data_IF_417131020957
#
_entry.id   IF_417131020957
#
_cell.length_a   1.000
_cell.length_b   1.000
_cell.length_c   1.000
_cell.angle_alpha   90.00
_cell.angle_beta   90.00
_cell.angle_gamma   90.00
#
_symmetry.space_group_name_H-M   'P 1'
#
loop_
_entity.id
_entity.type
_entity.pdbx_description
1 polymer ?
#
# COMPACT_ATOMS: atom_id res chain seq x y z
N UNK A 1 2.13 9.74 9.19
CA UNK A 1 1.15 8.23 8.59
C UNK A 1 -0.04 8.69 7.61
N UNK A 2 0.44 8.32 6.71
CA UNK A 2 -0.85 7.78 5.68
C UNK A 2 -1.67 6.93 5.96
N UNK A 3 -2.85 6.75 6.24
CA UNK A 3 -3.85 5.34 6.51
C UNK A 3 -4.37 4.97 4.88
N UNK A 4 -3.76 3.65 4.36
CA UNK A 4 -4.79 3.16 3.42
C UNK A 4 -5.96 1.92 3.75
N UNK A 5 -6.59 1.82 3.26
CA UNK A 5 -7.91 0.87 3.69
C UNK A 5 -7.69 -0.09 2.14
N UNK A 6 -7.70 -1.20 2.49
CA UNK A 6 -7.30 -2.22 0.88
C UNK A 6 -8.34 -3.14 1.32
N UNK A 7 -9.18 -3.72 -0.06
CA UNK A 7 -9.99 -4.73 0.69
C UNK A 7 -10.17 -6.20 0.53
N UNK A 8 -8.97 -6.30 0.03
CA UNK A 8 -8.00 -7.21 -0.50
C UNK A 8 -6.60 -7.55 -0.99
N UNK A 9 -6.07 -9.11 -0.68
CA UNK A 9 -4.58 -8.79 -0.99
C UNK A 9 -4.75 -9.76 -2.57
N UNK A 10 -4.11 -9.85 -3.63
CA UNK A 10 -3.90 -10.30 -4.61
C UNK A 10 -2.53 -10.91 -5.17
N UNK A 11 -2.26 -12.37 -5.03
CA UNK A 11 -1.17 -12.96 -5.09
C UNK A 11 -0.46 -12.43 -4.11
N UNK A 12 -0.12 -12.49 -2.59
CA UNK A 12 0.24 -12.12 -1.73
C UNK A 12 0.84 -10.88 -1.97
N UNK A 13 0.10 -9.79 -2.96
CA UNK A 13 0.73 -8.94 -3.45
C UNK A 13 -0.37 -7.40 -2.49
N UNK A 14 -0.48 -6.28 -2.52
CA UNK A 14 -1.17 -5.52 -2.10
C UNK A 14 -1.35 -3.85 -3.30
N UNK A 15 -2.54 -3.65 -3.39
CA UNK A 15 -1.89 -2.66 -3.94
C UNK A 15 -2.69 -0.90 -3.46
N UNK A 16 -1.33 -0.50 -3.63
CA UNK A 16 -2.21 1.24 -3.52
C UNK A 16 -2.03 2.34 -4.68
N UNK A 17 -2.79 3.56 -4.81
CA UNK A 17 -2.95 4.15 -5.68
C UNK A 17 -1.63 4.87 -5.53
N UNK A 18 -1.09 5.08 -6.80
CA UNK A 18 0.27 5.78 -6.69
C UNK A 18 0.29 7.39 -5.87
N UNK A 19 -0.79 7.86 -6.38
CA UNK A 19 -1.05 9.46 -4.82
C UNK A 19 -0.28 9.16 -3.71
N UNK A 20 -1.07 7.83 -3.06
CA UNK A 20 -1.00 7.75 -1.70
C UNK A 20 0.95 7.60 -1.25
N UNK A 21 1.59 6.92 -2.50
CA UNK A 21 2.88 6.17 -2.41
C UNK A 21 3.65 8.09 -2.63
N UNK A 22 3.61 8.57 -3.47
CA UNK A 22 3.82 10.17 -3.43
C UNK A 22 4.01 11.17 -2.68
N UNK A 23 2.47 11.14 -2.40
CA UNK A 23 2.08 11.68 -1.01
C UNK A 23 3.30 11.55 0.09
N UNK A 24 2.87 10.09 0.50
CA UNK A 24 4.09 9.35 1.52
C UNK A 24 5.61 10.24 1.36
N UNK A 25 6.20 9.94 0.32
CA UNK A 25 7.58 10.06 -0.24
C UNK A 25 7.67 11.97 0.09
N UNK A 26 7.07 12.13 -0.67
CA UNK A 26 6.81 14.42 -0.80
C UNK A 26 6.83 14.09 0.86
N UNK A 27 6.38 13.91 1.89
CA UNK A 27 6.36 14.31 3.29
C UNK A 27 6.56 13.68 4.15
N UNK A 28 7.85 12.45 3.79
CA UNK A 28 8.47 11.61 4.47
C UNK A 28 7.48 11.16 5.61
N UNK A 29 6.38 10.30 5.22
CA UNK A 29 5.38 9.27 5.98
C UNK A 29 5.57 8.53 5.80
N UNK A 30 4.96 7.51 6.53
CA UNK A 30 5.28 6.57 6.74
C UNK A 30 3.64 6.10 5.92
N UNK A 31 3.48 4.96 4.98
CA UNK A 31 1.82 4.56 4.92
C UNK A 31 1.77 3.34 5.09
N UNK A 32 0.36 3.28 6.43
CA UNK A 32 0.26 2.08 6.93
C UNK A 32 -0.70 1.58 6.16
N UNK A 33 -0.85 0.47 5.70
CA UNK A 33 -1.84 -0.43 4.69
C UNK A 33 -2.70 -1.48 5.70
N UNK A 34 -4.03 -1.48 5.44
CA UNK A 34 -4.96 -1.80 5.94
C UNK A 34 -5.75 -3.18 5.74
N UNK A 35 -5.35 -4.18 5.77
CA UNK A 35 -6.22 -5.32 4.51
C UNK A 35 -7.03 -6.11 5.81
N UNK A 36 -8.28 -5.85 5.75
CA UNK A 36 -9.46 -6.55 7.22
C UNK A 36 -8.47 -6.13 8.53
N UNK A 37 -8.41 -7.26 9.38
CA UNK A 37 -7.51 -7.32 10.79
C UNK A 37 -6.20 -6.93 10.45
N UNK A 38 -5.75 -7.16 9.31
CA UNK A 38 -4.10 -7.05 9.27
C UNK A 38 -3.78 -5.65 9.24
N UNK A 39 -2.54 -5.45 9.53
CA UNK A 39 -1.92 -4.40 8.98
C UNK A 39 -0.66 -4.02 8.38
N UNK A 40 -0.24 -3.87 7.24
CA UNK A 40 1.29 -3.25 7.06
C UNK A 40 1.65 -2.15 7.14
N UNK A 41 2.69 -2.13 7.82
CA UNK A 41 3.54 -0.38 7.70
C UNK A 41 4.86 -0.28 6.84
N UNK A 42 4.51 0.09 5.70
CA UNK A 42 5.40 0.81 4.90
C UNK A 42 6.51 2.05 5.69
N UNK A 43 7.54 1.89 5.63
CA UNK A 43 8.24 3.19 6.39
C UNK A 43 9.02 3.96 5.19
N UNK A 44 9.00 5.35 5.75
CA UNK A 44 9.48 5.99 4.79
C UNK A 44 10.86 5.58 4.26
N UNK A 45 11.37 4.83 4.71
CA UNK A 45 12.99 4.74 4.46
C UNK A 45 13.10 4.10 3.60
N UNK A 46 11.51 3.01 3.71
CA UNK A 46 11.99 1.50 2.83
C UNK A 46 11.70 2.13 1.72
N UNK A 47 10.60 3.25 1.56
CA UNK A 47 10.31 3.95 0.27
C UNK A 47 11.04 4.28 -0.80
N UNK A 48 12.15 4.79 -0.21
CA UNK A 48 13.02 5.70 -0.86
C UNK A 48 14.25 4.57 -1.11
N UNK A 49 14.61 3.14 -0.43
CA UNK A 49 15.44 2.72 -0.45
C UNK A 49 15.30 1.63 -1.54
N UNK A 50 14.22 1.68 -2.31
CA UNK A 50 13.43 0.34 -3.13
C UNK A 50 13.78 -1.04 -2.45
N UNK A 51 13.72 -1.18 -0.89
CA UNK A 51 13.73 -2.58 -0.12
C UNK A 51 12.39 -3.15 -0.67
N UNK A 52 11.44 -2.02 -0.11
CA UNK A 52 10.32 -3.21 -0.50
C UNK A 52 10.39 -3.16 -1.91
N UNK A 53 9.78 -4.88 -2.24
CA UNK A 53 9.68 -5.31 -3.10
C UNK A 53 8.79 -4.71 -3.98
N UNK A 54 8.05 -4.17 -5.13
CA UNK A 54 7.22 -3.29 -5.71
C UNK A 54 7.54 -4.05 -7.14
N UNK A 55 6.45 -4.52 -7.98
CA UNK A 55 6.09 -4.60 -9.06
C UNK A 55 6.19 -3.46 -9.78
N UNK A 56 6.10 -3.20 -11.24
CA UNK A 56 5.75 -2.24 -11.73
C UNK A 56 4.72 -1.51 -11.93
N UNK A 57 4.52 -0.29 -11.88
CA UNK A 57 3.48 0.20 -11.79
C UNK A 57 2.35 0.07 -12.58
N UNK A 58 0.85 -0.43 -12.15
CA UNK A 58 0.37 -0.74 -13.54
C UNK A 58 -0.91 0.57 -13.43
N UNK A 59 -0.99 1.00 -14.98
CA UNK A 59 -1.83 1.59 -15.65
C UNK A 59 -3.83 0.71 -15.32
N UNK A 60 -4.70 1.49 -14.52
CA UNK A 60 -5.77 0.49 -14.76
C UNK A 60 -6.78 1.64 -14.94
N UNK A 61 -7.80 1.45 -15.96
CA UNK A 61 -8.66 2.53 -16.06
C UNK A 61 -9.77 1.88 -15.13
N UNK A 62 -10.07 2.89 -14.76
CA UNK A 62 -11.87 2.93 -13.74
C UNK A 62 -12.56 3.29 -14.73
N UNK A 63 -13.50 1.75 -15.02
CA UNK A 63 -14.82 2.26 -15.36
C UNK A 63 -15.88 3.29 -15.32
N UNK A 64 -15.78 3.17 -13.69
CA UNK A 64 -16.73 4.26 -13.15
C UNK A 64 -16.22 5.46 -12.70
N UNK A 65 -15.07 5.97 -12.62
CA UNK A 65 -15.30 7.26 -12.63
C UNK A 65 -14.37 8.01 -14.01
N UNK A 66 -14.30 7.13 -14.73
CA UNK A 66 -13.48 7.38 -16.34
C UNK A 66 -11.91 7.94 -15.86
N UNK A 67 -11.71 7.61 -14.82
CA UNK A 67 -10.13 7.95 -14.78
C UNK A 67 -9.28 6.86 -14.80
N UNK A 68 -8.16 7.15 -15.48
CA UNK A 68 -6.80 6.43 -15.33
C UNK A 68 -6.22 6.66 -13.72
N UNK A 69 -5.85 5.42 -13.31
CA UNK A 69 -4.99 5.61 -12.08
C UNK A 69 -3.76 4.32 -11.87
N UNK A 70 -2.93 5.04 -11.83
CA UNK A 70 -2.01 3.92 -11.14
C UNK A 70 -1.86 3.10 -10.06
N UNK A 71 -1.84 1.89 -10.12
CA UNK A 71 -1.55 1.38 -8.63
C UNK A 71 0.18 0.58 -8.67
N UNK A 72 0.05 0.75 -7.67
CA UNK A 72 1.86 0.06 -7.25
C UNK A 72 1.68 -0.46 -6.39
N UNK A 73 2.17 -1.87 -6.64
CA UNK A 73 2.32 -3.10 -5.99
C UNK A 73 3.12 -3.36 -4.87
N UNK A 74 2.85 -4.23 -4.22
CA UNK A 74 3.93 -4.22 -2.93
C UNK A 74 3.48 -5.57 -1.83
N UNK A 75 4.51 -6.28 -1.93
CA UNK A 75 4.54 -7.43 -1.56
C UNK A 75 4.10 -7.27 -0.05
N UNK A 76 3.04 -7.68 0.17
CA UNK A 76 2.01 -8.18 1.73
C UNK A 76 2.70 -8.60 2.83
N UNK A 77 3.09 -8.34 3.29
CA UNK A 77 3.86 -8.38 4.79
C UNK A 77 3.21 -7.93 5.68
N UNK A 78 2.58 -8.50 6.27
CA UNK A 78 1.47 -7.63 7.35
C UNK A 78 2.23 -7.82 8.64
N UNK A 79 2.18 -6.90 9.41
CA UNK A 79 2.84 -6.78 10.76
C UNK A 79 1.75 -7.84 11.52
N UNK A 80 1.90 -8.88 12.07
CA UNK A 80 1.76 -9.60 13.13
C UNK A 80 1.36 -8.90 14.40
N UNK A 81 0.43 -7.97 14.51
CA UNK A 81 0.05 -7.52 15.32
C UNK A 81 -1.43 -7.59 15.36
N UNK A 82 -1.08 -9.63 16.08
CA UNK A 82 -2.30 -10.02 16.17
C UNK A 82 -2.99 -9.20 17.82
N UNK A 83 -4.46 -8.76 17.11
CA UNK A 83 -4.53 -8.21 19.28
C UNK A 83 -5.70 -9.56 19.24
N UNK A 84 -4.91 -9.71 20.22
CA UNK A 84 -5.55 -10.61 21.24
C UNK A 84 -6.57 -10.03 21.62
N UNK A 85 -7.89 -10.53 21.26
CA UNK A 85 -9.30 -9.91 22.12
C UNK A 85 -8.78 -11.36 22.89
N UNK A 86 -8.40 -10.75 24.82
CA UNK A 86 -9.10 -11.64 25.83
C UNK A 86 -9.96 -11.25 25.94
#
# INVERSE_FOLDING_TARGET
>A
MIRVKVKKTWHDMVAIRAKYYDAARKNKRDICIRVNQDQMILKCEELESKRVPMKNPVKVFDKFSGEEHILIYFKWQPSTVQQQLI
#
